data_IF_795227146854
#
_entry.id   IF_795227146854
#
_cell.length_a   1.000
_cell.length_b   1.000
_cell.length_c   1.000
_cell.angle_alpha   90.00
_cell.angle_beta   90.00
_cell.angle_gamma   90.00
#
_symmetry.space_group_name_H-M   'P 1'
#
loop_
_entity.id
_entity.type
_entity.pdbx_description
1 polymer ?
#
# COMPACT_ATOMS: atom_id res chain seq x y z
N UNK A 1 -10.56 56.07 -60.90
CA UNK A 1 -10.00 55.67 -59.06
C UNK A 1 -10.63 54.53 -59.09
N UNK A 2 -9.76 53.32 -59.58
CA UNK A 2 -10.28 52.25 -58.90
C UNK A 2 -8.47 51.61 -58.35
N UNK A 3 -8.67 51.96 -57.03
CA UNK A 3 -7.06 51.56 -56.48
C UNK A 3 -7.26 50.00 -56.27
N UNK A 4 -6.01 49.11 -56.89
CA UNK A 4 -5.63 47.54 -56.71
C UNK A 4 -5.25 47.62 -55.10
N UNK A 5 -6.54 46.63 -54.52
CA UNK A 5 -5.88 45.87 -53.07
C UNK A 5 -4.72 44.29 -53.05
N UNK A 6 -3.97 44.50 -52.22
CA UNK A 6 -3.00 43.36 -52.52
C UNK A 6 -3.28 41.80 -51.35
N UNK A 7 -3.19 40.64 -51.93
CA UNK A 7 -3.94 39.91 -51.58
C UNK A 7 -2.62 39.21 -50.58
N UNK A 8 -2.89 39.64 -49.55
CA UNK A 8 -1.53 39.09 -48.40
C UNK A 8 -2.32 37.96 -48.06
N UNK A 9 -1.07 36.97 -48.53
CA UNK A 9 -0.99 35.46 -48.35
C UNK A 9 -0.67 35.03 -46.94
N UNK A 10 -1.11 35.39 -45.92
CA UNK A 10 -0.79 34.61 -44.17
C UNK A 10 -0.71 33.38 -44.34
N UNK A 11 1.03 32.90 -44.56
CA UNK A 11 1.18 31.29 -44.17
C UNK A 11 1.26 31.16 -42.53
N UNK A 12 -0.05 30.51 -42.03
CA UNK A 12 0.18 29.90 -40.79
C UNK A 12 1.01 28.28 -40.59
N UNK A 13 1.91 28.74 -39.86
CA UNK A 13 3.20 27.47 -39.50
C UNK A 13 2.53 26.83 -38.63
N UNK A 14 2.13 25.63 -38.06
CA UNK A 14 1.75 25.04 -36.98
C UNK A 14 2.73 24.60 -36.41
N UNK A 15 2.99 24.98 -35.16
CA UNK A 15 3.98 24.71 -33.92
C UNK A 15 3.26 22.77 -33.42
N UNK A 16 3.75 22.06 -33.70
CA UNK A 16 3.72 20.64 -33.72
C UNK A 16 4.75 20.41 -32.07
N UNK A 17 4.33 20.98 -31.40
CA UNK A 17 4.61 20.46 -29.94
C UNK A 17 4.75 18.88 -29.84
N UNK A 18 5.99 18.54 -29.70
CA UNK A 18 6.58 17.40 -29.14
C UNK A 18 6.52 16.93 -27.92
N UNK A 19 5.65 15.98 -27.34
CA UNK A 19 5.19 15.86 -25.90
C UNK A 19 6.26 14.59 -26.45
N UNK A 20 7.51 14.78 -25.44
CA UNK A 20 8.39 13.77 -25.06
C UNK A 20 7.94 12.81 -24.14
N UNK A 21 7.59 11.92 -24.17
CA UNK A 21 7.41 10.70 -23.07
C UNK A 21 8.76 9.99 -22.40
N UNK A 22 8.81 10.62 -21.27
CA UNK A 22 10.21 10.03 -20.80
C UNK A 22 9.64 8.80 -19.84
N UNK A 23 10.14 8.10 -20.68
CA UNK A 23 9.96 6.25 -20.27
C UNK A 23 10.96 5.99 -18.99
N UNK A 24 10.78 6.85 -17.74
CA UNK A 24 11.69 6.05 -16.47
C UNK A 24 11.88 4.71 -16.57
N UNK A 25 12.83 4.20 -16.40
CA UNK A 25 12.70 2.66 -16.21
C UNK A 25 12.57 2.47 -14.52
N UNK A 26 11.52 1.70 -14.46
CA UNK A 26 11.37 1.12 -13.45
C UNK A 26 12.00 0.65 -12.65
N UNK A 27 13.52 0.92 -11.91
CA UNK A 27 14.14 -0.74 -11.48
C UNK A 27 13.18 -1.25 -10.31
N UNK A 28 12.68 -2.60 -10.57
CA UNK A 28 12.18 -3.37 -9.39
C UNK A 28 13.44 -3.70 -8.42
N UNK A 29 13.33 -3.24 -7.83
CA UNK A 29 14.24 -3.54 -6.76
C UNK A 29 13.74 -5.13 -5.64
N UNK A 30 14.51 -5.72 -5.30
CA UNK A 30 14.32 -6.89 -5.03
C UNK A 30 13.92 -6.78 -3.91
N UNK A 31 12.40 -7.12 -3.49
CA UNK A 31 12.07 -7.41 -2.28
C UNK A 31 12.73 -7.89 -0.96
N UNK A 32 12.41 -6.70 0.46
CA UNK A 32 13.32 -6.83 1.06
C UNK A 32 12.80 -8.33 1.82
N UNK A 33 13.93 -9.16 2.13
CA UNK A 33 13.31 -10.48 2.95
C UNK A 33 12.90 -9.98 4.64
N UNK A 34 11.95 -10.67 4.80
CA UNK A 34 11.13 -10.48 6.32
C UNK A 34 12.36 -10.46 7.07
N UNK A 35 13.62 -10.91 7.46
CA UNK A 35 14.42 -10.63 8.07
C UNK A 35 15.25 -9.45 8.33
N UNK A 36 15.71 -9.26 7.06
CA UNK A 36 16.20 -7.81 6.82
C UNK A 36 15.17 -6.43 6.49
N UNK A 37 14.43 -6.38 7.52
CA UNK A 37 13.48 -5.14 7.38
C UNK A 37 13.84 -4.40 8.60
N UNK A 38 14.08 -3.51 8.32
CA UNK A 38 14.91 -2.09 9.46
C UNK A 38 13.68 -1.41 10.09
N UNK A 39 13.37 -1.61 11.42
CA UNK A 39 12.18 -0.78 12.20
C UNK A 39 13.08 -0.09 12.38
N UNK A 40 12.80 1.32 11.68
CA UNK A 40 13.43 2.67 13.48
C UNK A 40 12.19 3.74 13.45
N UNK A 41 12.84 4.41 15.00
CA UNK A 41 11.39 5.29 15.32
C UNK A 41 10.12 4.42 15.25
N UNK A 42 9.63 3.10 15.39
CA UNK A 42 8.32 2.83 15.37
C UNK A 42 8.05 2.60 13.55
N UNK A 43 8.76 3.43 12.69
CA UNK A 43 8.88 3.81 11.32
C UNK A 43 9.49 2.65 10.21
N UNK A 44 8.80 1.59 9.33
CA UNK A 44 9.54 1.43 8.36
C UNK A 44 9.45 2.41 6.40
N UNK A 45 10.16 3.01 6.53
CA UNK A 45 10.55 4.39 6.00
C UNK A 45 10.35 3.85 4.51
N UNK A 46 11.01 3.15 4.14
CA UNK A 46 11.19 2.50 2.54
C UNK A 46 10.60 1.37 2.05
N UNK A 47 9.78 1.57 1.45
CA UNK A 47 9.04 0.07 0.87
C UNK A 47 9.33 -0.77 1.07
N UNK A 48 8.70 -1.93 0.79
CA UNK A 48 9.47 -3.47 0.78
C UNK A 48 9.44 -4.28 -0.62
N UNK A 49 9.30 -3.71 -1.60
CA UNK A 49 9.49 -3.99 -2.95
C UNK A 49 9.85 -2.88 -3.54
N UNK A 50 9.99 -1.57 -3.41
CA UNK A 50 10.43 -0.11 -3.86
C UNK A 50 9.23 -0.10 -5.46
N UNK A 51 8.17 -0.85 -5.19
CA UNK A 51 6.73 -0.97 -5.98
C UNK A 51 5.80 -0.29 -5.41
N UNK A 52 4.92 0.75 -6.20
CA UNK A 52 3.94 0.98 -5.15
C UNK A 52 2.99 0.12 -5.16
N UNK A 53 2.17 0.19 -4.26
CA UNK A 53 0.82 -0.49 -3.59
C UNK A 53 -0.38 -0.48 -4.58
N UNK A 54 -0.81 -1.16 -4.84
CA UNK A 54 -2.42 -1.20 -5.59
C UNK A 54 -3.82 -0.89 -4.94
N UNK A 55 -4.57 -0.10 -3.80
CA UNK A 55 -5.21 -0.01 -3.38
C UNK A 55 -6.51 -0.94 -3.19
N UNK A 56 -6.45 -1.13 -4.13
CA UNK A 56 -7.63 -2.19 -4.74
C UNK A 56 -7.50 -3.65 -4.44
N UNK A 57 -6.57 -3.79 -4.83
CA UNK A 57 -5.43 -5.26 -4.32
C UNK A 57 -5.51 -5.26 -2.91
N UNK A 58 -4.86 -4.32 -2.43
CA UNK A 58 -5.08 -3.93 -0.54
C UNK A 58 -6.28 -4.42 0.08
N UNK A 59 -7.40 -3.46 -0.59
CA UNK A 59 -8.98 -3.97 -0.12
C UNK A 59 -8.82 -5.48 -0.13
N UNK A 60 -8.73 -5.65 -1.32
CA UNK A 60 -9.57 -7.77 -1.39
C UNK A 60 -8.56 -8.12 -0.85
N UNK A 61 -7.27 -8.21 -0.07
CA UNK A 61 -6.40 -8.78 0.91
C UNK A 61 -6.95 -8.82 2.03
N UNK A 62 -7.45 -7.50 2.65
CA UNK A 62 -8.01 -6.85 3.56
C UNK A 62 -8.95 -7.93 3.85
N UNK A 63 -10.16 -7.97 3.22
CA UNK A 63 -11.10 -8.97 3.66
C UNK A 63 -11.04 -10.51 3.18
N UNK A 64 -9.69 -10.97 2.78
CA UNK A 64 -9.85 -12.15 2.35
C UNK A 64 -9.28 -12.83 3.51
N UNK A 65 -9.86 -14.20 3.91
CA UNK A 65 -9.76 -14.90 5.02
C UNK A 65 -8.85 -15.41 5.46
N UNK A 66 -7.94 -16.43 3.90
CA UNK A 66 -6.98 -16.55 3.79
C UNK A 66 -5.56 -16.16 3.76
N UNK A 67 -5.75 -14.26 3.91
CA UNK A 67 -4.22 -13.69 3.85
C UNK A 67 -4.70 -12.63 4.87
N UNK A 68 -5.01 -11.07 4.63
CA UNK A 68 -5.03 -10.77 5.56
C UNK A 68 -6.18 -10.80 6.97
N UNK A 69 -7.24 -11.41 6.07
CA UNK A 69 -8.29 -11.74 7.22
C UNK A 69 -8.60 -10.02 8.14
N UNK A 70 -8.40 -9.00 8.02
CA UNK A 70 -8.19 -7.63 8.75
C UNK A 70 -9.78 -7.65 9.45
N UNK A 71 -10.60 -8.22 8.74
CA UNK A 71 -12.41 -7.86 9.10
C UNK A 71 -12.44 -9.00 10.09
N UNK A 72 -12.18 -10.09 10.83
CA UNK A 72 -11.99 -10.63 11.84
C UNK A 72 -11.90 -10.11 13.44
N UNK A 73 -11.09 -8.81 13.02
CA UNK A 73 -10.35 -8.03 13.77
C UNK A 73 -11.49 -6.80 14.00
N UNK A 74 -11.28 -6.13 12.75
CA UNK A 74 -11.36 -4.54 12.63
C UNK A 74 -12.59 -4.56 11.79
N UNK A 75 -13.55 -3.49 12.28
CA UNK A 75 -14.46 -2.65 11.31
C UNK A 75 -13.57 -1.38 10.37
N UNK A 76 -14.85 -1.03 9.48
CA UNK A 76 -14.59 0.00 8.69
C UNK A 76 -15.70 0.16 7.85
N UNK A 77 -16.16 1.48 7.54
CA UNK A 77 -17.10 1.39 6.72
C UNK A 77 -17.08 1.35 5.18
N UNK A 78 -15.80 1.60 4.25
CA UNK A 78 -15.52 1.41 3.30
C UNK A 78 -16.20 -0.22 3.01
N UNK A 79 -15.68 -0.72 3.84
CA UNK A 79 -16.15 -2.18 3.95
C UNK A 79 -17.38 -3.02 4.13
N UNK A 80 -18.44 -1.87 4.64
CA UNK A 80 -19.92 -1.99 4.71
C UNK A 80 -20.59 -3.35 3.88
N UNK A 81 -20.07 -3.83 2.55
CA UNK A 81 -20.80 -5.01 1.98
C UNK A 81 -20.36 -6.31 2.70
N UNK A 82 -19.22 -6.23 3.72
CA UNK A 82 -18.80 -7.66 4.32
C UNK A 82 -19.95 -7.45 5.59
N UNK A 83 -20.32 -9.16 6.04
CA UNK A 83 -21.04 -8.97 7.14
C UNK A 83 -20.30 -9.56 8.31
N UNK A 84 -20.42 -8.71 9.46
CA UNK A 84 -19.73 -9.68 10.87
C UNK A 84 -18.44 -8.95 11.18
N UNK A 85 -18.00 -7.91 10.85
CA UNK A 85 -16.89 -7.20 11.12
C UNK A 85 -16.62 -7.70 13.01
N UNK A 86 -15.17 -8.14 13.16
CA UNK A 86 -14.88 -8.00 14.72
C UNK A 86 -14.83 -6.41 15.12
N UNK A 87 -14.62 -6.88 16.34
CA UNK A 87 -14.39 -5.40 17.15
C UNK A 87 -13.35 -5.78 18.62
N UNK A 88 -12.52 -6.96 18.03
CA UNK A 88 -11.35 -7.08 19.13
C UNK A 88 -10.01 -5.62 18.74
N UNK A 89 -10.14 -5.39 17.43
CA UNK A 89 -9.26 -4.15 17.24
C UNK A 89 -9.73 -3.25 17.14
N UNK A 90 -9.28 -1.86 16.93
CA UNK A 90 -10.06 -0.38 16.59
C UNK A 90 -10.85 -0.24 15.55
N UNK A 91 -12.37 0.46 15.30
CA UNK A 91 -12.22 0.88 14.30
C UNK A 91 -10.94 1.54 13.02
N UNK A 92 -10.79 1.20 12.03
CA UNK A 92 -9.77 1.49 11.15
C UNK A 92 -10.19 2.82 10.19
N UNK A 93 -11.35 2.87 10.19
CA UNK A 93 -12.31 4.84 9.67
C UNK A 93 -11.33 5.74 10.41
N UNK A 94 -10.36 6.63 9.31
CA UNK A 94 -9.33 7.58 9.79
C UNK A 94 -8.61 7.28 10.19
N UNK A 95 -7.77 6.05 10.16
CA UNK A 95 -6.69 5.35 10.80
C UNK A 95 -5.45 5.94 9.44
N UNK A 96 -5.54 6.23 8.05
CA UNK A 96 -5.01 7.60 7.61
C UNK A 96 -4.70 8.79 7.96
N UNK A 97 -5.33 9.02 8.89
CA UNK A 97 -5.28 10.49 9.51
C UNK A 97 -4.47 10.58 10.81
N UNK A 98 -4.13 9.46 11.36
CA UNK A 98 -3.87 8.97 12.80
C UNK A 98 -2.50 8.19 12.59
N UNK A 99 -1.88 7.79 11.32
CA UNK A 99 -0.59 7.03 11.09
C UNK A 99 -0.44 7.56 10.02
N UNK A 100 1.20 7.43 9.77
CA UNK A 100 1.56 7.89 8.25
C UNK A 100 2.22 6.67 7.71
N UNK A 101 2.29 6.29 6.36
CA UNK A 101 1.78 5.32 6.05
C UNK A 101 3.05 3.97 5.87
N UNK A 102 4.25 4.96 6.51
CA UNK A 102 5.53 4.03 7.27
C UNK A 102 5.23 3.47 8.60
N UNK A 103 4.55 4.18 9.12
CA UNK A 103 3.77 3.64 10.51
C UNK A 103 2.94 2.45 10.19
N UNK A 104 2.18 2.76 9.58
CA UNK A 104 1.27 1.97 8.97
C UNK A 104 1.84 0.58 8.43
N UNK A 105 2.99 0.65 7.60
CA UNK A 105 3.78 -0.76 7.34
C UNK A 105 4.16 -1.71 8.58
N UNK A 106 4.54 -0.43 9.10
CA UNK A 106 5.68 -1.15 10.46
C UNK A 106 4.34 -1.72 11.19
N UNK A 107 2.71 -1.47 11.36
CA UNK A 107 1.84 -1.92 12.65
C UNK A 107 1.52 -3.31 11.33
N UNK A 108 1.14 -3.35 10.28
CA UNK A 108 0.95 -4.53 8.82
C UNK A 108 2.38 -5.48 9.49
N UNK A 109 3.69 -5.09 9.26
CA UNK A 109 4.19 -5.98 9.17
C UNK A 109 4.94 -6.64 10.30
N UNK A 110 4.56 -5.99 11.51
CA UNK A 110 5.39 -6.25 12.61
C UNK A 110 4.21 -5.61 13.92
N UNK A 111 3.31 -5.68 14.12
CA UNK A 111 2.38 -4.68 14.73
C UNK A 111 3.04 -5.01 16.50
N UNK A 112 3.64 -6.14 16.51
CA UNK A 112 4.39 -6.12 18.30
C UNK A 112 5.47 -4.85 18.48
N UNK A 113 6.27 -4.61 16.99
CA UNK A 113 7.18 -3.53 17.17
C UNK A 113 6.78 -2.12 18.11
N UNK A 114 5.75 -2.03 17.50
CA UNK A 114 4.29 -0.40 17.95
C UNK A 114 3.69 -0.67 19.65
N UNK A 115 3.21 -1.81 19.46
CA UNK A 115 1.82 -2.09 20.19
C UNK A 115 2.65 -3.42 21.52
N UNK A 116 3.68 -3.58 21.53
CA UNK A 116 4.56 -4.55 22.46
C UNK A 116 3.58 -5.77 22.20
N UNK A 117 4.29 -6.33 23.39
CA UNK A 117 3.57 -8.25 23.19
C UNK A 117 2.01 -7.94 23.53
N UNK A 118 1.59 -6.90 23.91
CA UNK A 118 -0.30 -6.69 24.41
C UNK A 118 -0.93 -6.46 23.40
N UNK A 119 -0.38 -6.46 21.91
CA UNK A 119 -1.31 -6.39 21.01
C UNK A 119 -1.24 -8.24 20.44
N UNK A 120 -2.48 -8.53 20.62
CA UNK A 120 -3.02 -9.75 19.35
C UNK A 120 -2.95 -9.29 18.20
N UNK A 121 -2.95 -8.43 17.53
CA UNK A 121 -2.69 -8.36 16.21
C UNK A 121 -1.13 -9.19 15.79
N UNK A 122 -1.61 -9.88 14.52
CA UNK A 122 -0.44 -10.98 13.86
C UNK A 122 0.47 -9.79 13.24
N UNK A 123 1.64 -10.16 13.53
CA UNK A 123 3.10 -9.49 12.28
C UNK A 123 2.63 -10.47 11.15
N UNK A 124 1.91 -9.81 9.85
CA UNK A 124 2.09 -10.89 8.90
C UNK A 124 3.07 -10.35 7.43
N UNK A 125 4.14 -9.82 7.53
CA UNK A 125 5.24 -10.04 7.04
C UNK A 125 6.62 -9.78 8.12
N UNK A 126 6.47 -10.84 9.23
CA UNK A 126 6.86 -10.90 10.50
C UNK A 126 7.58 -12.85 10.20
N UNK A 127 8.68 -13.25 10.85
CA UNK A 127 9.36 -14.31 11.10
C UNK A 127 9.79 -14.75 12.72
N UNK A 128 8.74 -13.62 13.65
CA UNK A 128 8.67 -13.26 14.92
C UNK A 128 7.16 -14.01 15.40
N UNK A 129 7.57 -15.48 14.96
CA UNK A 129 5.99 -16.23 14.92
C UNK A 129 6.17 -16.70 16.63
N UNK A 130 5.22 -17.44 16.60
CA UNK A 130 4.78 -18.08 18.46
C UNK A 130 5.77 -19.67 18.21
N UNK A 131 4.79 -20.17 19.44
CA UNK A 131 5.40 -21.55 19.27
C UNK A 131 4.65 -22.81 18.60
N UNK A 132 5.35 -23.86 18.18
CA UNK A 132 4.26 -24.51 17.83
C UNK A 132 3.87 -24.88 15.92
N UNK A 133 4.76 -23.50 15.68
CA UNK A 133 4.01 -23.50 13.73
C UNK A 133 4.17 -24.48 13.48
N UNK A 134 2.87 -24.68 12.38
CA UNK A 134 2.29 -25.64 11.30
C UNK A 134 4.06 -25.81 10.21
N UNK A 135 4.31 -26.96 10.52
CA UNK A 135 5.42 -27.47 9.98
C UNK A 135 5.59 -27.06 8.53
N UNK A 136 4.54 -27.03 7.40
CA UNK A 136 4.68 -26.74 6.26
C UNK A 136 4.55 -24.89 5.90
N UNK A 137 4.35 -24.29 7.35
CA UNK A 137 4.09 -22.43 7.49
C UNK A 137 5.92 -22.03 7.91
N UNK A 138 6.67 -22.96 8.30
CA UNK A 138 8.04 -22.71 9.26
C UNK A 138 8.41 -21.55 7.67
N UNK A 139 9.06 -20.55 8.42
CA UNK A 139 9.70 -19.85 7.26
C UNK A 139 9.16 -18.99 6.75
N UNK A 140 7.92 -18.79 6.52
CA UNK A 140 6.79 -18.09 6.19
C UNK A 140 6.06 -17.11 6.27
N UNK A 141 5.88 -16.08 5.49
CA UNK A 141 5.52 -14.88 6.30
C UNK A 141 3.91 -15.31 5.68
N UNK A 142 2.52 -14.07 6.24
CA UNK A 142 1.57 -14.45 5.99
C UNK A 142 0.97 -13.56 4.69
N UNK A 143 1.77 -12.99 4.45
CA UNK A 143 1.62 -11.88 3.14
C UNK A 143 2.82 -11.70 2.75
N UNK A 144 3.19 -11.39 1.53
CA UNK A 144 3.95 -11.19 0.55
C UNK A 144 4.54 -9.87 1.01
N UNK A 145 5.39 -9.49 0.74
CA UNK A 145 6.27 -8.07 0.64
C UNK A 145 5.63 -6.68 -0.36
N UNK A 146 4.78 -7.24 -1.51
CA UNK A 146 4.07 -6.50 -2.22
C UNK A 146 2.72 -6.21 -1.37
N UNK A 147 1.74 -7.91 -1.02
CA UNK A 147 0.69 -7.80 -0.44
C UNK A 147 0.45 -6.96 0.80
N UNK A 148 2.06 -6.54 1.76
CA UNK A 148 1.76 -5.73 2.56
C UNK A 148 1.68 -4.19 1.87
N UNK A 149 2.65 -3.78 0.99
CA UNK A 149 2.27 -2.00 -0.08
C UNK A 149 1.10 -2.32 -0.11
N UNK A 150 0.21 -3.14 -1.16
CA UNK A 150 -0.91 -3.49 -1.24
C UNK A 150 -2.00 -2.62 0.05
N UNK A 151 -1.88 -3.55 0.81
CA UNK A 151 -2.55 -3.37 2.05
C UNK A 151 -2.57 -1.93 2.95
N UNK A 152 -0.91 -1.11 2.80
CA UNK A 152 -1.13 -0.46 3.29
C UNK A 152 -1.37 1.21 2.29
N UNK A 153 -1.15 0.86 0.99
CA UNK A 153 -1.89 1.71 0.39
C UNK A 153 -3.58 1.59 0.47
N UNK A 154 -4.28 0.85 0.61
CA UNK A 154 -5.57 0.69 0.93
C UNK A 154 -6.08 1.57 2.37
N UNK A 155 -5.10 1.01 3.55
CA UNK A 155 -5.09 2.00 4.68
C UNK A 155 -5.05 3.44 4.63
N UNK A 156 -3.96 3.79 3.62
CA UNK A 156 -3.77 5.10 3.46
C UNK A 156 -5.12 6.06 2.87
N UNK A 157 -6.16 5.00 2.08
CA UNK A 157 -7.44 6.00 1.48
C UNK A 157 -8.38 5.89 2.39
N UNK A 158 -8.20 5.71 3.93
CA UNK A 158 -9.15 5.36 4.86
C UNK A 158 -8.32 6.94 5.98
N UNK A 159 -9.54 8.27 5.67
CA UNK A 159 -9.02 9.20 6.18
C UNK A 159 -10.38 9.88 7.28
#
# INVERSE_FOLDING_TARGET
>A
MKRAKPLIFSLALPLAAACALVTGSVIADTPTPPDAVQISNLAIEKSLTGTAGDPAEGRKIFANRKQGNCLACHANSDMAEHLFHGEVGPNLDGVASRWSDAKLRTIVVNAKAVFTDNTVMPGFYSLDVGENVREDLIGKTILSAQQVEDVVAYLATLK
#
